data_IF_850544266143
#
_entry.id   IF_850544266143
#
_cell.length_a   1.000
_cell.length_b   1.000
_cell.length_c   1.000
_cell.angle_alpha   90.00
_cell.angle_beta   90.00
_cell.angle_gamma   90.00
#
_symmetry.space_group_name_H-M   'P 1'
#
loop_
_entity.id
_entity.type
_entity.pdbx_description
1 polymer ?
#
# COMPACT_ATOMS: atom_id res chain seq x y z
N UNK A 1 -8.40 36.80 -14.22
CA UNK A 1 -9.16 35.46 -14.12
C UNK A 1 -7.76 34.67 -13.02
N UNK A 2 -7.68 34.79 -12.10
CA UNK A 2 -6.72 33.96 -11.57
C UNK A 2 -6.31 32.25 -11.94
N UNK A 3 -5.85 31.75 -12.46
CA UNK A 3 -5.70 30.47 -12.70
C UNK A 3 -4.89 29.77 -11.42
N UNK A 4 -6.25 29.37 -11.41
CA UNK A 4 -5.75 28.28 -9.97
C UNK A 4 -4.65 26.99 -10.37
N UNK A 5 -3.60 27.24 -9.85
CA UNK A 5 -2.14 26.15 -10.44
C UNK A 5 -2.99 25.32 -9.32
N UNK A 6 -3.93 23.91 -10.14
CA UNK A 6 -3.68 22.85 -9.17
C UNK A 6 -2.36 22.29 -9.33
N UNK A 7 -1.57 22.17 -8.11
CA UNK A 7 -0.52 21.18 -8.16
C UNK A 7 -1.30 19.30 -8.30
N UNK A 8 -0.71 18.82 -9.22
CA UNK A 8 -0.88 17.51 -9.28
C UNK A 8 0.09 16.72 -8.19
N UNK A 9 -0.30 16.23 -7.53
CA UNK A 9 0.40 15.38 -6.24
C UNK A 9 0.51 14.29 -7.24
N UNK A 10 1.18 13.64 -7.79
CA UNK A 10 1.57 11.88 -8.01
C UNK A 10 1.98 11.04 -6.51
N UNK A 11 1.07 10.46 -6.27
CA UNK A 11 0.82 9.30 -4.94
C UNK A 11 2.08 8.23 -5.40
N UNK A 12 2.00 7.69 -6.44
CA UNK A 12 2.83 6.46 -7.19
C UNK A 12 4.26 6.98 -7.16
N UNK A 13 4.59 8.17 -7.40
CA UNK A 13 6.04 8.69 -7.28
C UNK A 13 6.74 7.58 -5.85
N UNK A 14 7.82 6.64 -6.13
CA UNK A 14 8.71 6.63 -4.63
C UNK A 14 10.01 7.27 -5.15
N UNK A 15 10.67 8.08 -3.88
CA UNK A 15 11.89 8.74 -3.91
C UNK A 15 13.31 7.80 -3.98
N UNK A 16 13.90 7.96 -4.97
CA UNK A 16 15.05 6.70 -4.75
C UNK A 16 15.67 6.37 -3.23
N UNK A 17 15.75 6.95 -2.25
CA UNK A 17 15.64 7.01 -1.27
C UNK A 17 14.55 6.01 -0.12
N UNK A 18 13.70 5.56 -0.28
CA UNK A 18 12.80 5.03 0.05
C UNK A 18 12.14 3.49 -0.56
N UNK A 19 13.37 3.07 -2.16
CA UNK A 19 13.09 2.48 -2.85
C UNK A 19 12.96 1.35 -1.77
N UNK A 20 13.98 1.03 -1.00
CA UNK A 20 13.89 -0.56 -0.31
C UNK A 20 13.07 -0.75 0.83
N UNK A 21 12.58 0.31 1.22
CA UNK A 21 11.16 0.16 1.77
C UNK A 21 10.33 -0.14 1.53
N UNK A 22 10.10 0.48 0.40
CA UNK A 22 8.69 0.71 -0.50
C UNK A 22 8.52 -1.04 -1.14
N UNK A 23 9.48 -1.93 -1.78
CA UNK A 23 9.87 -3.26 -2.06
C UNK A 23 9.32 -3.92 -0.83
N UNK A 24 9.79 -3.85 0.70
CA UNK A 24 9.13 -4.66 2.04
C UNK A 24 7.93 -3.94 2.24
N UNK A 25 7.33 -2.75 1.56
CA UNK A 25 5.78 -2.54 1.71
C UNK A 25 5.00 -3.10 0.61
N UNK A 26 5.42 -3.17 -0.41
CA UNK A 26 4.85 -4.35 -1.24
C UNK A 26 4.65 -5.51 -0.88
N UNK A 27 5.75 -6.53 -0.35
CA UNK A 27 5.40 -7.47 -0.12
C UNK A 27 4.13 -7.65 1.75
N UNK A 28 4.76 -6.39 2.20
CA UNK A 28 3.62 -6.46 3.22
C UNK A 28 2.15 -5.80 2.84
N UNK A 29 2.20 -5.52 1.55
CA UNK A 29 0.72 -5.28 1.14
C UNK A 29 0.02 -6.44 0.78
N UNK A 30 0.79 -7.34 -0.26
CA UNK A 30 0.55 -8.67 -0.84
C UNK A 30 0.07 -9.78 1.04
N UNK A 31 0.37 -9.55 1.77
CA UNK A 31 0.16 -10.09 2.85
C UNK A 31 -1.05 -9.26 3.48
N UNK A 32 -1.21 -8.14 3.76
CA UNK A 32 -2.70 -7.54 4.46
C UNK A 32 -3.75 -7.56 3.73
N UNK A 33 -3.71 -7.41 2.61
CA UNK A 33 -4.61 -7.46 1.22
C UNK A 33 -5.66 -8.25 1.20
N UNK A 34 -6.79 -7.98 1.97
CA UNK A 34 -8.22 -8.93 2.01
C UNK A 34 -8.31 -8.79 0.30
N UNK A 35 -8.12 -10.25 -0.02
CA UNK A 35 -8.72 -10.56 -2.01
C UNK A 35 -10.37 -10.54 -1.12
N UNK A 36 -10.67 -10.15 -2.78
CA UNK A 36 -12.06 -9.98 -2.96
C UNK A 36 -12.78 -11.62 -2.79
N UNK A 37 -13.36 -12.12 -1.77
CA UNK A 37 -13.67 -13.67 -1.67
C UNK A 37 -15.21 -13.79 -2.82
N UNK A 38 -15.09 -14.82 -3.48
CA UNK A 38 -16.06 -14.53 -4.91
C UNK A 38 -17.30 -14.79 -4.71
N UNK A 39 -17.97 -13.79 -3.64
CA UNK A 39 -18.85 -14.12 -2.99
C UNK A 39 -19.44 -13.01 -4.59
N UNK A 40 -19.00 -11.78 -4.86
CA UNK A 40 -18.98 -11.02 -5.74
C UNK A 40 -19.56 -11.25 -7.03
N UNK A 41 -19.25 -12.59 -7.61
CA UNK A 41 -19.26 -13.20 -8.39
C UNK A 41 -21.22 -13.46 -8.51
N UNK A 42 -21.77 -13.30 -9.37
CA UNK A 42 -23.10 -14.23 -9.64
C UNK A 42 -23.01 -15.42 -9.74
N UNK A 43 -24.28 -16.09 -8.46
CA UNK A 43 -24.26 -17.49 -8.87
C UNK A 43 -24.33 -18.38 -9.98
N UNK A 44 -24.40 -18.04 -11.12
CA UNK A 44 -24.47 -18.77 -12.04
C UNK A 44 -23.48 -18.68 -12.88
N UNK A 45 -22.15 -17.84 -12.44
CA UNK A 45 -21.04 -18.19 -13.01
C UNK A 45 -19.74 -18.24 -11.46
N UNK A 46 -20.21 -18.95 -10.37
CA UNK A 46 -19.51 -19.62 -9.52
C UNK A 46 -18.35 -20.58 -9.55
N UNK A 47 -18.67 -20.98 -10.87
CA UNK A 47 -17.91 -22.31 -11.34
C UNK A 47 -17.69 -22.27 -12.52
N UNK A 48 -17.76 -21.20 -13.30
CA UNK A 48 -17.31 -20.82 -14.48
C UNK A 48 -16.08 -20.83 -15.41
N UNK A 49 -15.35 -22.04 -15.43
CA UNK A 49 -13.74 -22.06 -15.89
C UNK A 49 -13.75 -21.73 -17.47
N UNK A 50 -12.82 -20.87 -17.97
CA UNK A 50 -12.74 -20.90 -19.21
C UNK A 50 -12.01 -22.11 -19.66
N UNK A 51 -12.06 -22.41 -21.06
CA UNK A 51 -11.27 -23.88 -21.35
C UNK A 51 -9.76 -22.68 -22.36
N UNK A 52 -9.54 -21.80 -21.63
CA UNK A 52 -8.77 -21.16 -22.30
C UNK A 52 -7.39 -21.40 -21.62
N UNK A 53 -7.18 -21.93 -19.85
CA UNK A 53 -6.27 -21.80 -18.95
C UNK A 53 -5.45 -23.51 -19.72
N UNK A 54 -5.37 -23.62 -20.84
CA UNK A 54 -4.62 -24.93 -21.32
C UNK A 54 -3.22 -24.02 -22.26
N UNK A 55 -3.26 -22.83 -22.21
CA UNK A 55 -2.34 -22.35 -23.57
C UNK A 55 -1.09 -21.67 -22.83
N UNK A 56 -1.21 -21.15 -21.50
CA UNK A 56 -0.38 -20.50 -20.69
C UNK A 56 -0.10 -21.79 -19.96
N UNK A 57 1.94 -21.31 -19.43
CA UNK A 57 2.51 -21.81 -18.30
C UNK A 57 1.75 -21.31 -16.97
N UNK A 58 1.66 -22.25 -15.96
CA UNK A 58 1.72 -21.40 -14.93
C UNK A 58 2.55 -20.97 -14.31
N UNK A 59 2.06 -19.76 -14.03
CA UNK A 59 3.14 -18.01 -13.37
C UNK A 59 3.45 -19.07 -12.09
N UNK A 60 4.60 -19.58 -11.61
CA UNK A 60 5.08 -19.06 -10.34
C UNK A 60 5.03 -18.02 -9.76
N UNK A 61 3.97 -18.11 -8.72
CA UNK A 61 3.70 -16.94 -7.87
C UNK A 61 5.00 -16.60 -7.12
N UNK A 62 5.68 -15.07 -7.04
CA UNK A 62 6.73 -15.03 -6.01
C UNK A 62 5.84 -15.18 -4.70
N UNK A 63 6.60 -16.39 -3.26
CA UNK A 63 5.84 -16.55 -2.36
C UNK A 63 5.72 -15.01 -1.62
N UNK A 64 5.07 -14.74 -0.86
CA UNK A 64 5.51 -13.94 0.66
C UNK A 64 6.24 -14.02 1.52
N UNK A 65 6.80 -13.30 1.80
CA UNK A 65 7.61 -13.34 3.39
C UNK A 65 7.01 -12.92 4.63
N UNK A 66 6.23 -14.10 5.12
CA UNK A 66 5.77 -13.66 6.27
C UNK A 66 6.14 -13.04 7.39
N UNK A 67 7.60 -13.46 7.69
CA UNK A 67 8.21 -12.89 8.86
C UNK A 67 8.42 -11.69 8.88
N UNK A 68 8.86 -11.31 7.37
CA UNK A 68 9.18 -9.67 7.14
C UNK A 68 7.81 -8.62 7.12
N UNK A 69 6.53 -9.56 6.48
CA UNK A 69 5.49 -8.93 6.68
C UNK A 69 4.95 -8.45 7.89
N UNK A 70 4.68 -9.48 9.55
CA UNK A 70 4.81 -9.45 10.42
C UNK A 70 5.28 -8.74 10.80
N UNK A 71 6.72 -8.47 10.82
CA UNK A 71 7.84 -7.06 11.20
C UNK A 71 7.05 -5.68 10.64
N UNK A 72 7.15 -5.60 9.77
CA UNK A 72 6.38 -4.67 9.28
C UNK A 72 4.57 -3.74 9.34
N UNK A 73 4.02 -5.11 9.54
CA UNK A 73 2.75 -4.28 10.33
C UNK A 73 3.07 -4.09 11.69
N UNK A 74 3.97 -4.69 12.96
CA UNK A 74 4.14 -4.32 14.06
C UNK A 74 4.86 -2.88 13.74
N UNK A 75 5.72 -2.21 13.01
CA UNK A 75 6.26 -1.29 13.01
C UNK A 75 5.39 -0.04 12.75
N UNK A 76 4.17 -0.45 11.25
CA UNK A 76 3.04 0.05 11.08
C UNK A 76 2.55 0.55 11.74
N UNK A 77 1.49 -0.88 12.99
CA UNK A 77 1.09 -0.39 14.17
C UNK A 77 1.72 0.81 15.04
N UNK A 78 3.14 0.84 15.45
CA UNK A 78 3.58 1.51 16.52
C UNK A 78 3.95 3.30 15.50
N UNK A 79 3.23 3.08 14.30
CA UNK A 79 3.31 4.93 13.75
C UNK A 79 2.13 5.42 14.68
N UNK A 80 2.48 6.88 14.47
CA UNK A 80 1.38 8.05 15.42
C UNK A 80 0.07 7.60 14.15
N UNK A 81 -1.02 7.93 14.42
CA UNK A 81 -2.25 7.76 13.92
C UNK A 81 -2.29 8.32 12.57
N UNK A 82 -2.18 9.79 12.44
CA UNK A 82 -2.11 10.26 10.78
C UNK A 82 -1.61 9.39 9.65
N UNK A 83 0.01 8.83 10.08
CA UNK A 83 0.45 8.58 9.69
C UNK A 83 0.25 7.32 9.04
N UNK A 84 -0.10 6.16 10.08
CA UNK A 84 -0.82 4.73 10.21
C UNK A 84 -1.58 4.64 8.68
N UNK A 85 -2.34 5.65 9.24
CA UNK A 85 -3.77 5.62 8.47
C UNK A 85 -3.42 5.67 6.98
N UNK A 86 -2.33 7.35 6.99
CA UNK A 86 -1.86 7.64 5.13
C UNK A 86 -0.94 6.52 4.60
N UNK A 87 -0.54 5.71 5.47
CA UNK A 87 0.21 4.90 4.72
C UNK A 87 -0.49 3.43 4.29
N UNK A 88 -1.43 3.06 5.72
CA UNK A 88 -2.53 2.22 4.99
C UNK A 88 -3.63 1.91 3.96
N UNK A 89 -3.76 3.89 3.97
CA UNK A 89 -4.30 4.15 2.43
C UNK A 89 -4.02 4.05 1.44
N UNK A 90 -2.34 4.39 1.69
CA UNK A 90 -1.54 4.74 -0.34
C UNK A 90 -1.13 2.96 -0.61
N UNK A 91 -1.12 2.02 0.90
CA UNK A 91 -0.58 1.09 0.38
C UNK A 91 -1.78 0.01 0.04
N UNK A 92 -2.50 -0.53 0.87
CA UNK A 92 -3.89 -1.53 1.17
C UNK A 92 -4.75 -1.18 0.19
N UNK A 93 -5.27 0.50 0.85
CA UNK A 93 -7.01 0.55 0.32
C UNK A 93 -6.59 1.66 -1.68
N UNK A 94 -5.41 2.12 -1.57
CA UNK A 94 -5.42 3.28 -2.38
C UNK A 94 -6.61 4.16 -3.06
N UNK A 95 -7.42 4.15 -2.40
CA UNK A 95 -8.52 4.77 -2.76
C UNK A 95 -8.20 6.38 -3.05
N UNK A 96 -9.80 7.17 -3.41
CA UNK A 96 -9.97 8.35 -2.91
C UNK A 96 -8.60 9.47 -2.11
N UNK A 97 -8.06 10.03 -2.81
CA UNK A 97 -6.64 11.15 -2.21
C UNK A 97 -7.25 12.07 -1.53
N UNK A 98 -8.83 12.60 -2.30
CA UNK A 98 -9.60 13.91 -1.79
C UNK A 98 -10.30 13.38 -0.16
N UNK A 99 -11.21 12.35 0.14
CA UNK A 99 -11.51 11.50 0.59
C UNK A 99 -10.60 11.28 1.42
N UNK A 100 -9.43 10.91 1.68
CA UNK A 100 -8.52 10.06 2.71
C UNK A 100 -7.86 11.74 3.13
N UNK A 101 -7.43 12.78 2.33
CA UNK A 101 -6.96 14.16 3.07
C UNK A 101 -8.27 14.92 3.72
N UNK A 102 -9.43 14.68 3.22
CA UNK A 102 -10.56 15.13 4.15
C UNK A 102 -10.96 14.19 5.33
N UNK A 103 -10.60 13.22 5.71
CA UNK A 103 -10.34 12.03 6.77
C UNK A 103 -10.08 12.67 7.85
N UNK A 104 -8.68 12.67 7.04
CA UNK A 104 -6.92 13.18 8.03
C UNK A 104 -6.96 14.91 8.53
N UNK A 105 -7.72 15.03 8.13
CA UNK A 105 -7.78 17.25 8.33
C UNK A 105 -6.65 17.79 7.39
N UNK A 106 -5.86 17.20 6.45
CA UNK A 106 -5.33 17.75 5.88
C UNK A 106 -5.48 18.16 4.06
N UNK A 107 -4.65 18.81 3.84
CA UNK A 107 -4.39 19.14 2.22
C UNK A 107 -3.86 18.10 1.42
N UNK A 108 -4.12 18.21 0.12
CA UNK A 108 -3.57 16.87 -0.61
C UNK A 108 -2.33 17.04 -0.40
N UNK A 109 -1.16 17.78 -0.93
CA UNK A 109 0.19 17.98 -0.39
C UNK A 109 0.45 17.03 1.13
N UNK A 110 -0.22 17.84 1.99
CA UNK A 110 -0.11 17.19 3.56
C UNK A 110 0.10 15.96 3.61
N UNK A 111 -1.54 15.17 2.62
CA UNK A 111 -1.22 13.99 2.67
C UNK A 111 -0.37 12.97 2.18
N UNK A 112 0.27 13.73 0.89
CA UNK A 112 1.85 12.68 0.69
C UNK A 112 3.15 13.12 1.49
N UNK A 113 2.54 14.33 2.24
CA UNK A 113 3.82 14.78 3.00
C UNK A 113 3.77 13.49 4.40
N UNK A 114 2.62 13.24 4.62
CA UNK A 114 2.22 11.73 5.57
C UNK A 114 3.57 10.77 5.08
N UNK A 115 2.64 10.77 4.03
CA UNK A 115 3.50 9.75 3.18
C UNK A 115 5.08 9.12 3.39
N UNK A 116 5.15 10.03 2.99
CA UNK A 116 6.60 10.36 3.05
C UNK A 116 7.61 10.21 4.15
N UNK A 117 6.29 11.08 5.49
CA UNK A 117 7.53 11.05 6.53
C UNK A 117 7.02 9.59 7.34
N UNK A 118 5.76 8.93 6.85
CA UNK A 118 5.47 7.68 7.58
C UNK A 118 6.38 6.64 6.76
N UNK A 119 6.98 6.72 5.41
CA UNK A 119 8.08 5.52 5.17
C UNK A 119 9.63 6.07 5.35
N UNK A 120 9.75 7.41 6.07
CA UNK A 120 10.98 7.58 6.64
C UNK A 120 10.73 6.85 8.35
N UNK A 121 9.89 7.21 8.83
CA UNK A 121 9.44 6.49 10.43
C UNK A 121 9.95 4.87 10.55
N UNK A 122 9.46 4.16 9.55
CA UNK A 122 8.85 2.50 9.20
C UNK A 122 11.12 2.44 9.07
N UNK A 123 11.20 3.31 7.56
CA UNK A 123 13.14 2.95 7.39
C UNK A 123 13.56 3.07 8.94
N UNK A 124 13.53 4.08 9.89
CA UNK A 124 14.33 4.03 10.39
C UNK A 124 14.07 3.20 11.76
N UNK A 125 13.04 2.69 11.90
CA UNK A 125 12.14 1.69 13.01
C UNK A 125 12.79 0.30 12.38
N UNK A 126 12.80 0.27 11.01
CA UNK A 126 12.85 -1.37 10.39
C UNK A 126 14.89 -1.48 10.54
N UNK A 127 15.48 -0.20 10.32
CA UNK A 127 16.89 -0.58 10.37
C UNK A 127 17.56 -0.88 12.30
N UNK A 128 16.77 -0.15 12.69
CA UNK A 128 17.33 0.14 14.45
C UNK A 128 17.06 -1.73 15.01
N UNK A 129 16.39 -2.65 14.07
CA UNK A 129 16.21 -3.81 14.79
C UNK A 129 17.04 -5.18 14.40
N UNK A 130 18.24 -4.89 14.21
CA UNK A 130 19.53 -5.41 13.18
C UNK A 130 20.51 -5.29 14.03
N UNK A 131 20.49 -4.42 14.90
CA UNK A 131 21.73 -3.82 15.89
C UNK A 131 21.88 -4.43 17.14
N UNK A 132 21.22 -5.56 17.27
CA UNK A 132 21.06 -6.52 18.85
C UNK A 132 20.84 -7.83 18.94
#
# INVERSE_FOLDING_TARGET
MLMRVQEIVDYNHVPDHHKAIHERMENWRRWVIVRPHGWQTAPMFRMYQSKARQWEAPAIQNPVDTLDAVLVEKAVAALPEKQRDAIRWNYVHAGNPVAMARNLGVSKQGLADLVDAGRTMLKNKLHTSCTT
#
